data_IF_574893924897
#
_entry.id   IF_574893924897
#
_cell.length_a   1.000
_cell.length_b   1.000
_cell.length_c   1.000
_cell.angle_alpha   90.00
_cell.angle_beta   90.00
_cell.angle_gamma   90.00
#
_symmetry.space_group_name_H-M   'P 1'
#
loop_
_entity.id
_entity.type
_entity.pdbx_description
1 polymer ?
#
# COMPACT_ATOMS: atom_id res chain seq x y z
N UNK A 1 -1.77 -28.35 62.77
CA UNK A 1 -1.62 -29.09 61.40
C UNK A 1 -0.63 -28.61 60.26
N UNK A 2 -0.30 -29.47 59.98
CA UNK A 2 0.93 -29.02 58.97
C UNK A 2 0.38 -29.55 57.39
N UNK A 3 0.30 -28.49 56.66
CA UNK A 3 -0.19 -28.43 55.74
C UNK A 3 0.86 -29.61 54.56
N UNK A 4 1.22 -30.79 54.26
CA UNK A 4 1.88 -30.96 53.09
C UNK A 4 1.44 -30.82 51.91
N UNK A 5 2.38 -29.91 51.43
CA UNK A 5 2.27 -28.98 50.01
C UNK A 5 2.54 -30.29 48.63
N UNK A 6 2.01 -30.99 48.42
CA UNK A 6 2.17 -32.22 47.27
C UNK A 6 2.59 -31.58 45.94
N UNK A 7 3.94 -30.76 46.05
CA UNK A 7 4.53 -31.17 44.14
C UNK A 7 4.46 -31.84 43.32
N UNK A 8 3.28 -31.68 42.37
CA UNK A 8 3.08 -32.52 41.46
C UNK A 8 4.18 -31.87 40.47
N UNK A 9 5.37 -32.69 40.60
CA UNK A 9 6.17 -33.11 39.77
C UNK A 9 5.89 -33.15 37.92
N UNK A 10 5.83 -32.25 37.04
CA UNK A 10 5.69 -32.55 35.81
C UNK A 10 6.97 -33.64 35.35
N UNK A 11 6.33 -34.93 35.36
CA UNK A 11 6.99 -36.24 34.48
C UNK A 11 7.49 -35.73 33.01
N UNK A 12 9.12 -35.18 32.93
CA UNK A 12 9.87 -34.85 31.79
C UNK A 12 10.16 -36.11 31.00
N UNK A 13 9.38 -36.25 29.70
CA UNK A 13 9.55 -37.39 28.60
C UNK A 13 10.93 -37.40 28.84
N UNK A 14 11.62 -38.18 28.70
CA UNK A 14 12.58 -38.70 27.87
C UNK A 14 13.09 -39.17 26.28
N UNK A 15 12.82 -38.66 25.49
CA UNK A 15 13.28 -38.78 24.59
C UNK A 15 14.72 -39.57 23.95
N UNK A 16 14.70 -40.56 23.23
CA UNK A 16 15.93 -41.20 22.17
C UNK A 16 16.58 -40.18 21.97
N UNK A 17 18.64 -39.86 22.21
CA UNK A 17 19.61 -39.26 22.04
C UNK A 17 19.67 -39.50 20.19
N UNK A 18 19.51 -40.53 19.51
CA UNK A 18 19.58 -40.63 18.36
C UNK A 18 18.54 -39.96 17.39
N UNK A 19 17.51 -39.82 18.32
CA UNK A 19 16.70 -38.63 17.45
C UNK A 19 16.54 -37.27 17.68
N UNK A 20 17.13 -37.16 19.20
CA UNK A 20 17.88 -35.61 19.00
C UNK A 20 19.13 -34.90 17.98
N UNK A 21 19.98 -35.91 17.99
CA UNK A 21 21.11 -36.18 16.98
C UNK A 21 20.36 -35.96 15.85
N UNK A 22 19.72 -36.77 15.48
CA UNK A 22 18.86 -36.50 13.86
C UNK A 22 18.44 -35.11 13.67
N UNK A 23 17.48 -34.47 14.86
CA UNK A 23 16.82 -32.98 14.31
C UNK A 23 18.19 -32.07 14.25
N UNK A 24 18.87 -32.34 15.32
CA UNK A 24 19.98 -31.18 15.12
C UNK A 24 20.84 -30.92 14.13
N UNK A 25 21.15 -32.46 13.31
CA UNK A 25 22.20 -32.18 11.98
C UNK A 25 21.07 -32.19 10.84
N UNK A 26 19.90 -32.52 10.89
CA UNK A 26 18.80 -32.17 9.64
C UNK A 26 18.44 -30.68 10.20
N UNK A 27 18.19 -30.30 11.31
CA UNK A 27 17.80 -28.76 11.20
C UNK A 27 16.45 -29.28 10.78
N UNK A 28 15.57 -30.35 11.24
CA UNK A 28 14.40 -30.45 10.64
C UNK A 28 13.80 -30.77 11.42
N UNK A 29 13.08 -29.98 12.26
CA UNK A 29 11.78 -30.46 13.44
C UNK A 29 10.41 -31.26 13.02
N UNK A 30 10.16 -31.59 11.51
CA UNK A 30 8.68 -32.22 11.29
C UNK A 30 9.58 -33.53 11.44
N UNK A 31 10.55 -34.28 11.70
CA UNK A 31 10.50 -35.65 11.79
C UNK A 31 10.64 -35.99 13.53
N UNK A 32 10.96 -35.14 14.46
CA UNK A 32 10.27 -34.98 15.48
C UNK A 32 8.43 -34.86 15.98
N UNK A 33 7.84 -33.82 15.51
CA UNK A 33 6.88 -33.60 15.15
C UNK A 33 5.87 -35.09 14.50
N UNK A 34 6.41 -35.99 13.50
CA UNK A 34 5.84 -36.65 12.86
C UNK A 34 5.98 -38.15 13.63
N UNK A 35 6.61 -37.99 14.62
CA UNK A 35 6.51 -38.73 16.15
C UNK A 35 5.74 -38.58 16.75
N UNK A 36 4.83 -37.32 17.12
CA UNK A 36 4.13 -36.67 17.99
C UNK A 36 4.63 -36.29 18.99
N UNK A 37 6.06 -35.71 19.24
CA UNK A 37 6.93 -34.93 19.79
C UNK A 37 6.25 -33.51 19.81
N UNK A 38 6.28 -32.74 20.67
CA UNK A 38 5.98 -31.63 20.45
C UNK A 38 6.98 -30.30 19.84
N UNK A 39 6.31 -29.56 19.29
CA UNK A 39 7.55 -28.85 17.98
C UNK A 39 8.19 -27.81 18.69
N UNK A 40 7.84 -27.27 19.99
CA UNK A 40 8.59 -27.24 21.41
C UNK A 40 10.07 -27.77 21.47
N UNK A 41 9.22 -29.13 21.96
CA UNK A 41 10.66 -29.75 22.30
C UNK A 41 11.27 -30.07 21.50
N UNK A 42 11.54 -30.28 20.65
CA UNK A 42 12.23 -30.41 18.97
C UNK A 42 13.24 -29.29 18.90
N UNK A 43 12.32 -28.33 18.80
CA UNK A 43 12.95 -26.78 18.29
C UNK A 43 14.64 -26.08 19.85
N UNK A 44 13.81 -26.94 21.15
CA UNK A 44 14.71 -26.95 22.26
C UNK A 44 15.51 -27.78 22.06
N UNK A 45 15.52 -28.62 21.44
CA UNK A 45 17.17 -29.48 21.16
C UNK A 45 17.89 -28.97 19.80
N UNK A 46 17.51 -27.88 18.89
CA UNK A 46 18.26 -27.12 18.16
C UNK A 46 19.16 -26.43 18.73
N UNK A 47 19.04 -25.93 20.16
CA UNK A 47 19.73 -24.79 20.87
C UNK A 47 20.55 -25.73 21.97
N UNK A 48 20.55 -26.74 22.25
CA UNK A 48 21.81 -27.23 23.19
C UNK A 48 22.29 -27.90 22.19
N UNK A 49 23.81 -27.85 22.91
CA UNK A 49 25.46 -28.29 22.51
C UNK A 49 24.74 -29.74 22.49
N UNK A 50 25.36 -30.60 21.20
CA UNK A 50 25.13 -31.94 20.81
C UNK A 50 26.56 -32.70 22.19
N UNK A 51 25.69 -33.90 22.41
CA UNK A 51 26.63 -34.93 23.20
C UNK A 51 27.36 -35.17 22.43
N UNK A 52 28.82 -35.61 22.77
CA UNK A 52 29.65 -36.28 22.32
C UNK A 52 29.33 -37.88 22.57
N UNK A 53 28.77 -38.43 21.65
CA UNK A 53 29.08 -39.93 21.25
C UNK A 53 29.89 -40.31 20.05
N UNK A 54 30.94 -40.93 21.47
CA UNK A 54 32.22 -41.73 20.49
C UNK A 54 32.00 -42.94 20.15
N UNK A 55 32.36 -43.51 19.14
CA UNK A 55 31.87 -44.90 18.13
C UNK A 55 33.15 -45.26 18.88
N UNK A 56 32.31 -46.84 18.98
CA UNK A 56 32.82 -47.59 19.65
C UNK A 56 34.70 -47.74 18.67
N UNK A 57 34.35 -48.10 17.40
CA UNK A 57 35.66 -48.02 16.48
C UNK A 57 36.82 -46.42 16.73
N UNK A 58 36.33 -46.21 17.78
CA UNK A 58 37.62 -44.60 17.88
C UNK A 58 37.88 -45.26 19.20
N UNK A 59 37.68 -46.23 20.46
CA UNK A 59 37.87 -46.09 21.80
C UNK A 59 39.26 -47.37 21.72
N UNK A 60 39.00 -48.07 20.65
CA UNK A 60 40.27 -49.07 20.57
C UNK A 60 41.52 -48.14 19.91
N UNK A 61 41.81 -47.07 19.20
CA UNK A 61 42.69 -46.28 18.44
C UNK A 61 43.79 -46.10 19.30
N UNK A 62 44.66 -45.87 19.74
CA UNK A 62 46.07 -45.33 20.12
C UNK A 62 45.62 -43.87 19.88
N UNK A 63 46.01 -43.02 20.67
CA UNK A 63 46.70 -41.24 20.74
C UNK A 63 47.13 -40.52 19.19
N UNK A 64 48.01 -41.89 18.82
CA UNK A 64 48.82 -41.51 17.89
C UNK A 64 48.19 -41.34 16.30
N UNK A 65 47.44 -42.83 16.29
CA UNK A 65 46.72 -42.89 15.08
C UNK A 65 45.24 -41.93 15.02
N UNK A 66 44.92 -41.16 16.49
CA UNK A 66 44.07 -40.53 16.68
C UNK A 66 44.38 -38.95 15.26
N UNK A 67 45.55 -38.82 16.12
CA UNK A 67 46.42 -37.46 15.77
C UNK A 67 46.37 -37.45 14.33
N UNK A 68 47.28 -38.60 13.62
CA UNK A 68 47.05 -38.77 12.30
C UNK A 68 45.48 -38.80 11.58
N UNK A 69 44.54 -39.54 12.05
CA UNK A 69 43.42 -39.56 11.13
C UNK A 69 43.13 -37.86 11.35
N UNK A 70 42.85 -37.44 12.31
CA UNK A 70 43.01 -36.02 12.46
C UNK A 70 43.80 -34.90 11.90
N UNK A 71 44.30 -34.90 11.31
CA UNK A 71 45.57 -34.12 10.51
C UNK A 71 44.97 -34.99 9.11
N UNK A 72 44.46 -36.17 8.90
CA UNK A 72 44.04 -36.44 7.22
C UNK A 72 42.83 -36.02 6.95
N UNK A 73 41.94 -35.80 8.46
CA UNK A 73 40.48 -35.26 7.58
C UNK A 73 40.50 -33.50 7.79
N UNK A 74 41.50 -32.83 8.41
CA UNK A 74 41.81 -32.15 8.53
C UNK A 74 42.15 -31.18 6.95
N UNK A 75 43.20 -31.89 6.18
CA UNK A 75 43.50 -32.27 4.89
C UNK A 75 42.79 -32.07 4.10
N UNK A 76 41.54 -32.87 3.91
CA UNK A 76 40.59 -33.46 3.63
C UNK A 76 39.86 -32.01 3.40
N UNK A 77 39.54 -31.47 4.35
CA UNK A 77 37.93 -30.53 4.62
C UNK A 77 38.95 -29.48 4.20
N UNK A 78 40.30 -28.93 4.46
CA UNK A 78 40.74 -27.37 3.74
C UNK A 78 40.39 -28.32 2.06
N UNK A 79 40.75 -29.19 1.50
CA UNK A 79 40.77 -29.13 0.19
C UNK A 79 39.26 -29.40 -0.32
N UNK A 80 38.41 -29.92 0.14
CA UNK A 80 36.99 -29.80 -0.14
C UNK A 80 35.97 -28.03 -0.22
N UNK A 81 36.98 -27.95 1.02
CA UNK A 81 36.38 -26.07 1.26
C UNK A 81 37.08 -25.04 0.00
N UNK A 82 38.35 -25.75 -0.41
CA UNK A 82 38.73 -25.07 -1.31
C UNK A 82 38.12 -25.36 -3.18
N UNK A 83 37.81 -26.35 -2.99
CA UNK A 83 36.82 -26.93 -4.44
C UNK A 83 35.46 -26.42 -4.41
N UNK A 84 34.84 -26.35 -3.40
CA UNK A 84 33.67 -25.68 -3.00
C UNK A 84 33.64 -24.26 -2.85
N UNK A 85 34.63 -23.48 -2.79
CA UNK A 85 34.96 -22.15 -2.92
C UNK A 85 35.11 -21.53 -4.20
N UNK A 86 35.79 -22.74 -4.70
CA UNK A 86 36.28 -22.66 -6.71
C UNK A 86 34.57 -22.61 -7.36
N UNK A 87 33.81 -23.69 -6.74
CA UNK A 87 32.49 -24.14 -7.40
C UNK A 87 31.53 -22.82 -7.12
N UNK A 88 31.31 -22.40 -5.90
CA UNK A 88 30.94 -20.99 -5.65
C UNK A 88 31.14 -20.03 -6.30
N UNK A 89 32.30 -19.75 -6.58
CA UNK A 89 33.02 -18.70 -7.53
C UNK A 89 32.78 -18.88 -9.01
N UNK A 90 32.45 -19.62 -9.55
CA UNK A 90 32.29 -20.26 -10.70
C UNK A 90 30.38 -20.10 -10.82
N UNK A 91 29.54 -20.44 -9.72
CA UNK A 91 28.37 -20.45 -9.98
C UNK A 91 27.60 -18.74 -9.75
N UNK A 92 28.84 -17.89 -9.04
CA UNK A 92 28.91 -16.43 -9.13
C UNK A 92 28.91 -15.43 -10.66
N UNK A 93 29.84 -16.28 -11.31
CA UNK A 93 30.54 -15.54 -12.41
C UNK A 93 29.54 -15.78 -13.61
N UNK A 94 29.00 -17.14 -13.52
CA UNK A 94 28.46 -17.42 -14.82
C UNK A 94 26.85 -16.98 -14.49
N UNK A 95 26.75 -15.64 -13.15
CA UNK A 95 25.45 -15.31 -13.26
C UNK A 95 24.38 -16.51 -13.05
N UNK A 96 24.52 -17.63 -13.20
CA UNK A 96 23.17 -18.14 -12.60
C UNK A 96 22.40 -18.52 -11.46
N UNK A 97 21.30 -17.95 -11.14
CA UNK A 97 20.73 -18.01 -9.84
C UNK A 97 19.37 -18.32 -9.90
N UNK A 98 19.16 -19.58 -9.28
CA UNK A 98 17.95 -20.23 -9.16
C UNK A 98 16.30 -19.16 -9.57
N UNK A 99 16.74 -18.17 -8.31
CA UNK A 99 15.99 -16.80 -8.02
C UNK A 99 15.46 -16.37 -9.04
N UNK A 100 16.01 -16.41 -10.45
CA UNK A 100 16.08 -15.30 -11.29
C UNK A 100 16.05 -16.37 -12.76
N UNK A 101 15.48 -17.75 -12.87
CA UNK A 101 15.97 -18.07 -14.22
C UNK A 101 14.69 -19.42 -13.54
N UNK A 102 14.04 -19.52 -14.47
CA UNK A 102 12.66 -20.59 -14.53
C UNK A 102 13.33 -21.32 -15.17
N UNK A 103 13.09 -23.16 -14.85
CA UNK A 103 13.34 -24.12 -15.00
C UNK A 103 11.95 -25.05 -15.10
N UNK A 104 11.58 -24.81 -16.44
CA UNK A 104 10.54 -25.38 -16.97
C UNK A 104 10.27 -26.97 -16.44
N UNK A 105 11.84 -27.73 -16.91
CA UNK A 105 11.96 -29.36 -17.18
C UNK A 105 11.57 -29.81 -15.60
N UNK A 106 11.02 -30.95 -15.63
CA UNK A 106 10.70 -31.03 -13.99
C UNK A 106 11.97 -31.99 -13.89
N UNK A 107 12.32 -33.48 -15.00
CA UNK A 107 14.05 -33.99 -14.54
C UNK A 107 14.78 -32.70 -13.78
N UNK A 108 15.01 -31.51 -14.10
CA UNK A 108 16.05 -30.57 -13.84
C UNK A 108 15.84 -30.44 -12.29
N UNK A 109 14.50 -30.21 -12.03
CA UNK A 109 14.08 -29.99 -10.77
C UNK A 109 14.22 -30.96 -9.94
N UNK A 110 13.95 -32.30 -10.14
CA UNK A 110 14.05 -33.52 -9.67
C UNK A 110 15.38 -33.86 -8.92
N UNK A 111 16.89 -33.19 -10.07
CA UNK A 111 17.89 -33.21 -9.62
C UNK A 111 18.07 -32.29 -8.42
N UNK A 112 17.49 -31.38 -8.33
CA UNK A 112 18.06 -30.38 -7.24
C UNK A 112 17.49 -30.77 -6.18
N UNK A 113 16.24 -30.94 -6.47
CA UNK A 113 15.53 -31.74 -4.96
C UNK A 113 16.02 -33.18 -4.06
N UNK A 114 16.65 -34.09 -5.24
CA UNK A 114 17.66 -34.93 -4.70
C UNK A 114 18.86 -34.54 -4.32
N UNK A 115 19.42 -33.69 -4.73
CA UNK A 115 21.30 -32.90 -4.53
C UNK A 115 20.47 -32.39 -3.18
N UNK A 116 19.62 -31.52 -2.77
CA UNK A 116 18.92 -30.86 -1.25
C UNK A 116 18.87 -32.04 -0.24
N UNK A 117 18.10 -32.99 -1.10
CA UNK A 117 17.81 -34.35 -0.14
C UNK A 117 19.25 -34.96 0.43
N UNK A 118 20.09 -34.89 -0.50
CA UNK A 118 21.65 -35.72 0.00
C UNK A 118 22.29 -34.88 0.86
N UNK A 119 22.05 -33.42 0.40
CA UNK A 119 22.69 -32.27 1.13
C UNK A 119 22.54 -32.56 2.68
N UNK A 120 20.83 -32.60 2.93
CA UNK A 120 20.07 -32.46 4.04
C UNK A 120 20.91 -33.01 5.55
N UNK A 121 21.28 -34.55 5.03
CA UNK A 121 21.81 -35.40 6.31
C UNK A 121 23.22 -34.65 6.86
N UNK A 122 23.88 -33.50 6.19
CA UNK A 122 25.14 -32.71 6.82
C UNK A 122 25.16 -31.39 7.00
N UNK A 123 23.44 -31.10 6.22
CA UNK A 123 23.76 -29.37 6.78
C UNK A 123 22.11 -28.88 6.53
N UNK A 124 21.49 -28.05 7.35
CA UNK A 124 20.20 -27.57 7.49
C UNK A 124 19.59 -26.88 6.39
N UNK A 125 18.31 -27.47 6.23
CA UNK A 125 17.68 -26.78 4.90
C UNK A 125 17.78 -25.29 4.55
N UNK A 126 17.77 -24.53 5.45
CA UNK A 126 17.87 -23.35 5.30
C UNK A 126 18.94 -22.62 5.17
N UNK A 127 19.93 -23.24 5.30
CA UNK A 127 20.86 -22.76 4.78
C UNK A 127 21.78 -23.16 3.39
N UNK A 128 20.73 -24.73 2.89
CA UNK A 128 21.05 -25.21 1.42
C UNK A 128 20.54 -24.29 0.74
N UNK A 129 18.70 -23.95 0.61
CA UNK A 129 18.04 -22.73 0.21
C UNK A 129 19.02 -21.09 -0.07
N UNK A 130 19.51 -21.23 1.20
CA UNK A 130 19.90 -19.77 1.21
C UNK A 130 21.28 -19.56 -0.11
N UNK A 131 22.12 -21.13 0.08
CA UNK A 131 23.32 -21.04 -0.64
C UNK A 131 22.92 -21.21 -2.17
N UNK A 132 21.46 -21.77 -2.43
CA UNK A 132 21.16 -22.11 -3.57
C UNK A 132 20.05 -20.95 -4.05
N UNK A 133 19.93 -20.11 -3.63
CA UNK A 133 19.26 -18.78 -4.09
C UNK A 133 17.80 -18.98 -3.96
N UNK A 134 17.06 -20.35 -3.26
CA UNK A 134 16.18 -20.75 -3.37
C UNK A 134 14.96 -20.55 -2.24
N UNK A 135 13.76 -20.20 -2.44
CA UNK A 135 12.82 -19.95 -1.74
C UNK A 135 12.26 -21.00 -1.04
N UNK A 136 11.74 -20.89 0.00
CA UNK A 136 11.40 -21.92 0.69
C UNK A 136 10.16 -22.84 0.26
N UNK A 137 9.19 -21.90 0.08
CA UNK A 137 8.01 -21.68 -0.45
C UNK A 137 7.84 -22.32 -2.15
N UNK A 138 9.13 -22.31 -3.02
CA UNK A 138 9.62 -22.68 -4.08
C UNK A 138 9.71 -23.92 -3.92
N UNK A 139 10.85 -24.32 -2.89
CA UNK A 139 10.80 -25.84 -2.65
C UNK A 139 9.99 -26.73 -2.02
N UNK A 140 9.18 -26.12 -1.48
CA UNK A 140 7.93 -27.03 -0.62
C UNK A 140 6.93 -26.94 -1.93
N UNK A 141 6.63 -26.29 -2.87
CA UNK A 141 5.70 -26.15 -3.84
C UNK A 141 6.54 -27.47 -4.89
N UNK A 142 7.43 -27.30 -5.27
CA UNK A 142 8.25 -28.64 -5.92
C UNK A 142 8.07 -30.23 -5.47
N UNK A 143 8.49 -29.54 -4.00
CA UNK A 143 8.25 -31.15 -3.49
C UNK A 143 6.73 -31.91 -3.45
N UNK A 144 5.55 -30.91 -3.06
CA UNK A 144 4.38 -31.24 -3.56
C UNK A 144 4.21 -31.42 -4.76
N UNK A 145 4.97 -30.90 -5.69
CA UNK A 145 4.06 -31.64 -7.58
C UNK A 145 5.49 -32.47 -7.40
N UNK A 146 6.23 -32.92 -7.02
CA UNK A 146 7.10 -33.94 -7.49
C UNK A 146 6.13 -35.25 -6.47
N UNK A 147 5.20 -35.85 -5.48
CA UNK A 147 4.95 -36.36 -5.37
C UNK A 147 3.69 -36.88 -6.23
N UNK A 148 3.03 -36.22 -6.57
CA UNK A 148 2.06 -35.74 -7.62
C UNK A 148 2.48 -36.11 -9.60
N UNK A 149 3.63 -36.58 -9.06
CA UNK A 149 4.03 -36.62 -10.52
C UNK A 149 4.62 -34.81 -11.72
N UNK A 150 3.65 -33.83 -11.27
CA UNK A 150 3.36 -32.78 -12.10
C UNK A 150 4.62 -31.97 -11.91
N UNK A 151 5.68 -31.88 -11.76
CA UNK A 151 7.22 -31.29 -11.74
C UNK A 151 6.80 -30.09 -13.38
N UNK A 152 6.67 -30.68 -14.02
CA UNK A 152 7.18 -30.14 -15.56
C UNK A 152 5.52 -29.21 -15.60
N UNK A 153 6.69 -27.31 -15.52
CA UNK A 153 5.71 -26.23 -16.04
C UNK A 153 4.76 -26.48 -17.49
N UNK A 154 3.57 -26.58 -17.01
CA UNK A 154 2.39 -26.50 -17.66
C UNK A 154 3.22 -25.52 -18.53
N UNK A 155 3.08 -25.06 -20.01
CA UNK A 155 2.66 -24.16 -20.49
C UNK A 155 1.94 -22.52 -20.48
N UNK A 156 1.90 -21.62 -19.46
CA UNK A 156 0.86 -20.78 -19.38
C UNK A 156 1.32 -19.52 -20.44
N UNK A 157 0.07 -19.38 -21.02
CA UNK A 157 0.21 -17.91 -21.37
C UNK A 157 0.46 -16.36 -20.28
N UNK A 158 2.25 -16.22 -20.55
CA UNK A 158 2.27 -15.54 -19.12
C UNK A 158 1.69 -13.90 -19.60
N UNK A 159 1.02 -13.67 -20.68
CA UNK A 159 1.32 -12.42 -21.42
C UNK A 159 -0.58 -12.04 -21.09
N UNK A 160 -1.88 -13.06 -20.91
CA UNK A 160 -2.71 -12.43 -20.55
C UNK A 160 -3.12 -12.82 -18.84
N UNK A 161 -3.07 -11.92 -18.42
CA UNK A 161 -3.56 -11.90 -17.27
C UNK A 161 -5.47 -11.48 -17.23
N UNK A 162 -6.29 -12.56 -17.17
CA UNK A 162 -7.87 -12.69 -17.39
C UNK A 162 -8.65 -11.27 -17.09
N UNK A 163 -7.52 -10.26 -15.88
CA UNK A 163 -7.77 -9.06 -15.71
C UNK A 163 -7.06 -7.91 -15.90
N UNK A 164 -6.60 -8.40 -16.96
CA UNK A 164 -5.42 -7.19 -17.63
C UNK A 164 -6.69 -6.28 -18.36
N UNK A 165 -6.21 -4.68 -18.53
CA UNK A 165 -7.40 -4.00 -19.16
C UNK A 165 -7.39 -4.26 -20.50
N UNK A 166 -8.71 -4.13 -21.58
CA UNK A 166 -8.59 -4.23 -22.55
C UNK A 166 -8.18 -2.59 -23.40
N UNK A 167 -7.93 -3.16 -24.72
CA UNK A 167 -7.23 -2.18 -25.05
C UNK A 167 -7.87 -1.06 -25.62
N UNK A 168 -9.75 -1.23 -25.61
CA UNK A 168 -10.61 -0.62 -25.24
C UNK A 168 -10.62 1.12 -24.07
N UNK A 169 -10.38 0.03 -22.92
CA UNK A 169 -10.32 0.27 -21.61
C UNK A 169 -9.02 1.39 -21.67
N UNK A 170 -7.68 0.56 -22.41
CA UNK A 170 -6.67 2.15 -22.54
C UNK A 170 -7.05 2.90 -22.75
N UNK A 171 -7.46 3.50 -23.83
CA UNK A 171 -7.99 4.31 -25.31
C UNK A 171 -8.93 4.98 -24.18
N UNK A 172 -10.10 4.83 -23.53
CA UNK A 172 -10.66 5.44 -22.47
C UNK A 172 -9.58 6.28 -21.29
N UNK A 173 -8.97 5.45 -20.67
CA UNK A 173 -8.07 6.26 -19.97
C UNK A 173 -7.39 7.17 -20.62
N UNK A 174 -6.77 6.95 -21.40
CA UNK A 174 -5.82 7.99 -22.70
C UNK A 174 -6.55 9.30 -22.68
N UNK A 175 -7.90 9.15 -23.25
CA UNK A 175 -8.60 10.48 -23.95
C UNK A 175 -9.01 11.26 -22.76
N UNK A 176 -9.58 10.30 -21.92
CA UNK A 176 -9.76 11.02 -20.47
C UNK A 176 -8.38 12.42 -19.80
N UNK A 177 -7.39 11.02 -19.58
CA UNK A 177 -6.28 12.17 -19.75
C UNK A 177 -5.85 12.92 -19.84
N UNK A 178 -5.74 13.06 -21.35
CA UNK A 178 -5.20 14.32 -22.21
C UNK A 178 -6.67 15.08 -22.58
N UNK A 179 -7.94 14.53 -22.14
CA UNK A 179 -8.49 15.63 -22.31
C UNK A 179 -8.91 17.16 -21.66
N UNK A 180 -8.74 18.11 -22.49
CA UNK A 180 -8.92 19.52 -22.22
C UNK A 180 -9.72 19.98 -20.75
N UNK A 181 -10.66 19.36 -20.68
CA UNK A 181 -12.07 19.26 -19.86
C UNK A 181 -11.46 18.74 -18.52
N UNK A 182 -10.72 17.25 -18.47
CA UNK A 182 -10.43 16.90 -17.41
C UNK A 182 -8.43 17.20 -16.91
N UNK A 183 -8.38 18.52 -17.65
CA UNK A 183 -7.06 18.89 -17.19
C UNK A 183 -6.58 19.53 -15.91
N UNK A 184 -7.75 19.71 -14.92
CA UNK A 184 -7.63 20.54 -13.57
C UNK A 184 -7.86 19.42 -12.32
N UNK A 185 -8.38 17.65 -12.80
CA UNK A 185 -8.62 16.87 -12.23
C UNK A 185 -7.52 16.05 -11.92
N UNK A 186 -7.38 15.59 -11.02
CA UNK A 186 -5.75 15.05 -10.45
C UNK A 186 -6.40 13.43 -10.84
N UNK A 187 -4.99 12.91 -11.28
CA UNK A 187 -4.99 11.27 -11.85
C UNK A 187 -6.13 10.48 -11.29
N UNK A 188 -5.87 10.56 -9.68
CA UNK A 188 -6.82 9.69 -8.86
C UNK A 188 -7.80 9.91 -8.81
N UNK A 189 -8.51 11.27 -8.55
CA UNK A 189 -9.56 11.51 -8.42
C UNK A 189 -10.40 11.17 -9.88
N UNK A 190 -9.93 11.64 -10.91
CA UNK A 190 -10.34 11.01 -12.32
C UNK A 190 -10.57 9.72 -12.55
N UNK A 191 -9.88 8.79 -11.99
CA UNK A 191 -9.71 7.46 -11.92
C UNK A 191 -11.40 7.13 -11.14
N UNK A 192 -11.48 7.66 -10.29
CA UNK A 192 -12.74 7.61 -9.53
C UNK A 192 -14.19 8.14 -10.11
N UNK A 193 -14.38 9.25 -10.80
CA UNK A 193 -14.83 10.05 -11.77
C UNK A 193 -15.07 9.03 -13.03
N UNK A 194 -14.27 8.50 -13.20
CA UNK A 194 -14.10 7.36 -14.72
C UNK A 194 -14.76 6.85 -14.03
N UNK A 195 -15.45 6.02 -13.09
CA UNK A 195 -16.09 4.84 -12.45
C UNK A 195 -17.69 5.22 -12.18
N UNK A 196 -17.50 6.35 -11.53
CA UNK A 196 -18.99 7.35 -11.38
C UNK A 196 -19.35 7.23 -12.61
N UNK A 197 -18.87 7.79 -14.13
CA UNK A 197 -19.26 7.85 -15.06
C UNK A 197 -19.69 6.30 -16.02
N UNK A 198 -19.47 5.51 -15.35
CA UNK A 198 -19.21 4.10 -16.39
C UNK A 198 -18.24 3.68 -17.02
N UNK A 199 -17.42 5.07 -17.48
CA UNK A 199 -16.34 4.62 -18.66
C UNK A 199 -15.23 4.03 -18.16
N UNK A 200 -14.81 3.21 -17.10
CA UNK A 200 -13.55 2.57 -16.95
C UNK A 200 -13.84 2.18 -15.53
N UNK A 201 -13.45 0.90 -15.32
CA UNK A 201 -13.24 0.54 -13.85
C UNK A 201 -11.98 -0.20 -13.86
N UNK A 202 -10.88 0.91 -13.14
CA UNK A 202 -9.47 0.36 -12.85
C UNK A 202 -9.69 1.31 -11.53
N UNK A 203 -8.28 1.04 -10.69
CA UNK A 203 -7.91 1.40 -9.67
C UNK A 203 -7.50 2.74 -10.05
N UNK A 204 -6.75 3.90 -8.98
CA UNK A 204 -6.24 4.96 -9.26
C UNK A 204 -4.78 4.66 -9.47
N UNK A 205 -4.67 3.61 -8.79
CA UNK A 205 -2.93 2.96 -9.09
C UNK A 205 -2.36 2.57 -10.60
N UNK A 206 -3.54 1.88 -11.46
CA UNK A 206 -3.47 1.18 -12.70
C UNK A 206 -3.43 2.45 -12.93
N UNK A 207 -4.05 3.58 -13.28
CA UNK A 207 -4.06 4.92 -13.90
C UNK A 207 -2.73 5.72 -13.49
N UNK A 208 -2.05 6.14 -12.71
CA UNK A 208 -0.74 6.37 -12.54
C UNK A 208 0.10 5.46 -12.99
N UNK A 209 0.49 4.67 -13.32
CA UNK A 209 1.15 3.71 -13.80
C UNK A 209 1.06 3.19 -15.17
N UNK A 210 -0.35 3.71 -15.97
CA UNK A 210 -0.32 3.91 -17.21
C UNK A 210 0.14 5.08 -17.55
N UNK A 211 -0.47 6.29 -17.13
CA UNK A 211 -0.25 8.09 -17.43
C UNK A 211 1.51 7.76 -16.86
N UNK A 212 2.50 7.19 -15.95
CA UNK A 212 4.05 6.87 -16.32
C UNK A 212 4.49 6.77 -17.32
N UNK A 213 3.59 5.19 -17.74
CA UNK A 213 4.50 4.21 -18.68
C UNK A 213 4.80 5.20 -19.91
N UNK A 214 3.14 5.84 -20.17
CA UNK A 214 2.78 6.52 -21.69
C UNK A 214 3.26 7.80 -21.64
N UNK A 215 3.70 8.52 -20.35
CA UNK A 215 4.30 9.77 -20.33
C UNK A 215 2.72 10.89 -20.65
N UNK A 216 1.44 10.76 -20.26
CA UNK A 216 0.52 11.42 -21.17
C UNK A 216 0.14 12.48 -20.06
N UNK A 217 1.06 12.76 -19.02
CA UNK A 217 0.40 13.65 -17.86
C UNK A 217 2.18 13.84 -17.49
N UNK A 218 2.70 15.22 -16.99
CA UNK A 218 4.13 15.55 -16.26
C UNK A 218 4.02 14.94 -15.24
N UNK A 219 5.34 14.38 -14.65
CA UNK A 219 5.31 13.87 -13.39
C UNK A 219 5.26 15.16 -12.31
N UNK A 220 4.57 14.87 -11.40
CA UNK A 220 4.42 15.60 -10.18
C UNK A 220 5.91 15.18 -9.40
N UNK A 221 6.65 15.82 -9.41
CA UNK A 221 7.70 15.84 -8.07
C UNK A 221 7.16 16.27 -6.86
N UNK A 222 7.51 15.38 -5.76
CA UNK A 222 7.35 15.46 -4.97
C UNK A 222 8.08 16.48 -4.23
N UNK A 223 7.78 17.93 -4.03
CA UNK A 223 9.14 18.85 -3.22
C UNK A 223 9.28 18.47 -1.98
N UNK A 224 8.24 18.04 -1.23
CA UNK A 224 8.17 17.85 0.32
C UNK A 224 7.93 16.48 1.08
N UNK A 225 8.39 15.88 1.56
CA UNK A 225 8.16 14.82 2.43
C UNK A 225 6.98 14.88 2.92
N UNK A 226 5.97 13.31 2.68
CA UNK A 226 5.08 13.79 3.31
C UNK A 226 5.13 13.42 4.94
N UNK A 227 4.62 14.42 5.67
CA UNK A 227 4.49 14.35 7.06
C UNK A 227 3.28 14.11 7.82
N UNK A 228 3.15 13.43 8.51
CA UNK A 228 2.43 12.22 9.19
C UNK A 228 1.41 13.96 9.70
N UNK A 229 0.46 14.49 9.49
CA UNK A 229 -0.77 15.17 9.98
C UNK A 229 -2.33 14.35 10.69
N UNK A 230 -1.75 14.62 11.75
CA UNK A 230 -2.74 15.13 13.08
C UNK A 230 -3.84 16.30 12.74
N UNK A 231 -4.84 15.40 12.42
CA UNK A 231 -5.94 16.80 12.53
C UNK A 231 -7.09 16.25 13.17
N UNK A 232 -8.33 17.48 12.87
CA UNK A 232 -9.81 16.86 13.60
C UNK A 232 -10.80 16.58 12.62
N UNK A 233 -11.12 15.58 13.28
CA UNK A 233 -12.94 15.16 12.05
C UNK A 233 -13.91 14.65 13.06
N UNK A 234 -14.04 15.44 12.53
CA UNK A 234 -15.77 15.71 12.71
C UNK A 234 -17.11 14.90 12.32
N UNK A 235 -18.07 14.41 13.03
CA UNK A 235 -18.85 12.89 12.30
C UNK A 235 -19.96 13.56 11.51
N UNK A 236 -20.19 14.78 12.03
CA UNK A 236 -21.44 15.18 10.86
C UNK A 236 -21.39 16.38 10.34
N UNK A 237 -22.19 16.84 9.47
CA UNK A 237 -21.70 18.15 8.97
C UNK A 237 -22.37 19.45 9.63
N UNK A 238 -21.84 20.98 9.29
CA UNK A 238 -22.14 21.73 10.39
C UNK A 238 -21.43 21.54 11.59
N UNK A 239 -20.83 20.62 12.33
CA UNK A 239 -20.16 20.32 13.41
C UNK A 239 -18.87 21.59 13.56
N UNK A 240 -18.08 21.35 12.47
CA UNK A 240 -16.99 22.09 12.36
C UNK A 240 -16.80 22.81 11.21
N UNK A 241 -16.43 24.20 10.78
CA UNK A 241 -15.59 25.07 10.00
C UNK A 241 -14.45 25.09 9.77
N UNK A 242 -13.72 25.13 9.17
CA UNK A 242 -12.43 25.78 9.03
C UNK A 242 -12.62 27.14 8.05
N UNK A 243 -11.83 28.16 8.34
CA UNK A 243 -11.75 29.69 7.74
C UNK A 243 -10.51 29.76 7.19
N UNK A 244 -10.14 30.31 6.22
CA UNK A 244 -8.70 31.01 5.94
C UNK A 244 -8.78 32.02 5.12
N UNK A 245 -8.09 32.40 4.62
CA UNK A 245 -7.72 33.73 3.11
C UNK A 245 -6.33 33.53 2.55
N UNK A 246 -6.87 33.61 1.45
CA UNK A 246 -5.46 33.49 0.48
C UNK A 246 -4.97 34.03 -0.73
N UNK A 247 -3.63 34.37 -0.43
CA UNK A 247 -3.07 35.42 -2.04
C UNK A 247 -3.28 34.97 -3.22
N UNK A 248 -3.53 35.49 -3.67
CA UNK A 248 -3.57 35.17 -5.56
C UNK A 248 -2.43 36.69 -6.00
N UNK A 249 -1.63 36.56 -6.90
CA UNK A 249 -0.90 37.87 -7.35
C UNK A 249 -1.57 37.74 -8.63
N UNK A 250 -1.56 38.43 -9.08
CA UNK A 250 -2.33 38.93 -10.74
C UNK A 250 -1.21 39.15 -11.51
N UNK A 251 -1.65 38.97 -13.10
CA UNK A 251 -0.13 39.73 -13.86
C UNK A 251 0.57 40.86 -13.63
N UNK A 252 -0.35 41.79 -13.47
CA UNK A 252 -0.42 43.09 -13.18
C UNK A 252 0.67 43.35 -12.19
N UNK A 253 0.53 42.64 -11.24
CA UNK A 253 1.21 42.50 -9.94
C UNK A 253 0.45 43.12 -9.03
N UNK A 254 -0.67 43.22 -8.60
CA UNK A 254 -1.76 43.33 -8.21
C UNK A 254 -2.29 41.95 -7.02
N UNK A 255 -3.15 42.23 -6.10
CA UNK A 255 -3.38 41.14 -5.59
C UNK A 255 -4.80 41.17 -5.18
N UNK A 256 -5.25 39.92 -5.31
CA UNK A 256 -6.72 39.16 -5.03
C UNK A 256 -6.13 38.49 -3.55
N UNK A 257 -7.74 38.64 -3.09
CA UNK A 257 -7.55 38.04 -1.65
C UNK A 257 -8.95 36.77 -1.87
N UNK A 258 -8.55 35.73 -1.60
CA UNK A 258 -9.69 34.96 -1.72
C UNK A 258 -10.40 34.03 -0.46
N UNK A 259 -11.25 34.22 0.41
CA UNK A 259 -11.39 33.96 1.47
C UNK A 259 -12.61 32.38 1.31
N UNK A 260 -12.78 31.64 2.15
CA UNK A 260 -13.72 30.67 1.94
C UNK A 260 -13.40 30.22 3.11
N UNK A 261 -14.71 29.43 3.56
CA UNK A 261 -15.44 28.55 4.30
C UNK A 261 -15.40 27.26 3.91
N UNK A 262 -14.94 26.08 4.53
CA UNK A 262 -15.17 24.86 4.35
C UNK A 262 -15.64 23.80 5.28
N UNK A 263 -16.17 22.66 4.94
CA UNK A 263 -17.42 21.92 6.13
C UNK A 263 -16.19 20.88 6.49
N UNK A 264 -15.97 20.55 7.60
CA UNK A 264 -14.73 19.45 7.99
C UNK A 264 -15.55 18.46 8.09
N UNK A 265 -16.40 17.92 7.78
CA UNK A 265 -17.22 16.93 7.64
C UNK A 265 -17.09 16.33 6.17
N UNK A 266 -17.71 17.46 5.12
CA UNK A 266 -18.16 16.89 4.05
C UNK A 266 -16.85 17.46 2.72
N UNK A 267 -15.76 18.35 3.68
CA UNK A 267 -14.84 18.83 2.33
C UNK A 267 -15.71 20.10 1.32
N UNK A 268 -16.83 20.31 1.74
CA UNK A 268 -18.23 21.07 0.62
C UNK A 268 -17.41 22.54 0.99
N UNK A 269 -17.10 23.28 0.26
CA UNK A 269 -17.00 24.80 0.02
C UNK A 269 -18.46 25.04 0.67
N UNK A 270 -18.69 26.08 1.63
CA UNK A 270 -19.63 26.25 2.04
C UNK A 270 -20.30 28.02 1.32
N UNK A 271 -19.49 28.45 1.56
CA UNK A 271 -19.02 30.13 1.21
C UNK A 271 -17.50 30.74 0.87
N UNK A 272 -17.63 31.48 -0.06
CA UNK A 272 -15.94 31.95 -0.87
C UNK A 272 -16.55 33.37 -0.92
N UNK A 273 -15.23 34.48 -1.05
CA UNK A 273 -15.17 35.77 -1.43
C UNK A 273 -13.88 35.88 -2.03
N UNK A 274 -13.87 36.67 -3.21
CA UNK A 274 -12.61 37.57 -3.96
C UNK A 274 -12.86 38.65 -3.89
N UNK A 275 -11.72 39.17 -2.97
CA UNK A 275 -11.79 40.82 -2.77
C UNK A 275 -10.31 41.25 -3.16
N UNK A 276 -10.20 42.83 -3.63
CA UNK A 276 -9.22 43.21 -4.36
C UNK A 276 -8.35 44.17 -3.10
N UNK A 277 -9.16 43.78 -1.63
CA UNK A 277 -8.30 44.53 -0.27
C UNK A 277 -8.21 43.31 0.84
N UNK A 278 -7.24 43.00 1.72
CA UNK A 278 -7.81 42.63 2.96
C UNK A 278 -8.18 43.09 3.62
N UNK A 279 -9.38 42.82 3.81
CA UNK A 279 -10.22 43.39 4.85
C UNK A 279 -10.77 42.13 5.73
N UNK A 280 -11.55 42.34 7.38
CA UNK A 280 -11.94 41.85 7.96
C UNK A 280 -12.81 41.39 7.69
N UNK A 281 -14.04 42.42 7.35
CA UNK A 281 -15.57 42.66 6.23
C UNK A 281 -15.56 41.49 5.50
N UNK A 282 -14.61 40.88 5.26
CA UNK A 282 -14.97 39.53 3.92
C UNK A 282 -14.68 38.53 4.63
N UNK A 283 -14.02 38.83 5.60
CA UNK A 283 -14.34 36.77 6.54
C UNK A 283 -15.75 36.77 7.26
N UNK A 284 -15.84 38.21 7.68
CA UNK A 284 -17.37 38.19 8.26
C UNK A 284 -18.45 37.82 7.34
N UNK A 285 -18.52 38.55 6.02
CA UNK A 285 -19.53 38.33 4.83
C UNK A 285 -19.55 37.06 4.50
N UNK A 286 -18.32 36.10 4.53
CA UNK A 286 -18.54 34.89 4.21
C UNK A 286 -18.71 33.73 5.19
N UNK A 287 -18.04 34.18 6.31
CA UNK A 287 -19.19 33.76 7.63
C UNK A 287 -20.38 33.38 7.72
N UNK A 288 -21.34 34.67 7.52
CA UNK A 288 -22.52 35.14 7.41
C UNK A 288 -23.17 33.98 6.32
N UNK A 289 -22.63 34.44 4.81
CA UNK A 289 -22.85 33.48 3.72
C UNK A 289 -22.78 32.16 4.09
N UNK A 290 -22.03 31.54 4.43
CA UNK A 290 -21.79 30.27 5.13
C UNK A 290 -23.26 29.49 5.85
N UNK A 291 -23.12 30.85 6.97
CA UNK A 291 -24.61 30.26 8.05
C UNK A 291 -26.02 30.30 7.54
N UNK A 292 -25.84 31.22 6.04
CA UNK A 292 -26.93 31.03 5.38
C UNK A 292 -27.10 29.90 4.45
N UNK A 293 -26.09 29.32 4.13
CA UNK A 293 -25.86 28.16 3.34
C UNK A 293 -26.31 26.92 3.75
N UNK A 294 -25.88 26.79 5.30
CA UNK A 294 -25.71 25.60 6.19
C UNK A 294 -27.32 25.16 6.46
N UNK A 295 -27.30 24.30 6.02
CA UNK A 295 -28.19 23.31 6.71
C UNK A 295 -28.60 23.44 8.05
N UNK A 296 -29.97 23.53 8.38
CA UNK A 296 -30.70 23.77 9.77
C UNK A 296 -29.92 22.67 10.44
N UNK A 297 -29.05 22.74 11.97
CA UNK A 297 -28.31 22.12 12.48
C UNK A 297 -28.94 22.66 13.85
N UNK A 298 -29.02 21.42 14.83
CA UNK A 298 -29.47 21.68 16.12
C UNK A 298 -28.13 22.45 17.20
N UNK A 299 -26.85 22.09 16.75
CA UNK A 299 -25.73 22.88 17.31
C UNK A 299 -24.72 23.76 16.56
N UNK A 300 -24.79 24.82 17.29
CA UNK A 300 -23.69 26.36 16.64
C UNK A 300 -22.52 25.45 16.10
N UNK A 301 -22.03 25.77 14.54
CA UNK A 301 -21.01 25.45 14.34
C UNK A 301 -19.79 26.02 15.01
N UNK A 302 -18.62 25.11 15.21
CA UNK A 302 -17.19 25.52 15.73
C UNK A 302 -16.70 26.21 14.22
N UNK A 303 -16.07 27.41 14.27
CA UNK A 303 -15.28 27.88 13.27
C UNK A 303 -14.16 27.78 13.94
N UNK A 304 -13.21 27.38 13.20
CA UNK A 304 -11.66 26.79 13.41
C UNK A 304 -10.82 28.09 12.58
N UNK A 305 -10.26 29.00 13.25
CA UNK A 305 -9.44 29.58 12.37
C UNK A 305 -8.22 29.89 12.97
N UNK A 306 -7.29 30.39 12.25
CA UNK A 306 -5.96 31.22 12.41
C UNK A 306 -5.90 32.51 13.47
N UNK A 307 -5.08 32.67 13.87
CA UNK A 307 -4.81 33.96 14.52
C UNK A 307 -4.73 35.36 14.04
N UNK A 308 -5.11 35.39 12.81
CA UNK A 308 -4.89 36.42 12.19
C UNK A 308 -5.88 37.54 12.32
N UNK A 309 -5.81 38.95 12.12
CA UNK A 309 -6.76 39.87 11.95
C UNK A 309 -7.68 40.11 11.53
N UNK A 310 -7.97 39.17 10.57
CA UNK A 310 -9.05 38.86 9.31
C UNK A 310 -10.39 38.11 10.36
N UNK A 311 -9.65 37.05 11.34
CA UNK A 311 -10.31 36.38 12.07
C UNK A 311 -10.89 36.49 13.07
N UNK A 312 -9.80 37.65 13.62
CA UNK A 312 -9.79 38.18 15.36
C UNK A 312 -10.23 39.41 15.20
N UNK A 313 -11.33 40.06 15.12
CA UNK A 313 -11.80 41.57 15.12
C UNK A 313 -13.06 41.32 15.93
N UNK A 314 -13.93 42.51 15.53
CA UNK A 314 -14.80 43.50 16.66
C UNK A 314 -16.35 42.68 15.91
N UNK A 315 -15.98 42.85 14.53
CA UNK A 315 -16.96 41.81 13.65
C UNK A 315 -17.55 40.36 13.86
N UNK A 316 -16.21 39.57 13.67
CA UNK A 316 -16.35 37.97 14.37
C UNK A 316 -16.70 37.92 15.44
N UNK A 317 -16.16 38.76 16.59
CA UNK A 317 -16.37 38.45 17.84
C UNK A 317 -17.75 39.16 18.09
N UNK A 318 -18.80 39.63 17.09
CA UNK A 318 -20.06 40.70 17.25
C UNK A 318 -20.98 38.40 16.95
N UNK A 319 -20.50 38.31 15.76
CA UNK A 319 -21.23 36.99 15.83
C UNK A 319 -21.10 35.55 16.70
N UNK A 320 -19.75 36.03 17.12
CA UNK A 320 -19.68 34.88 18.56
C UNK A 320 -20.54 35.24 19.32
N UNK A 321 -21.05 36.39 20.12
CA UNK A 321 -21.47 37.23 20.73
C UNK A 321 -22.92 36.44 21.01
N UNK A 322 -23.57 36.51 19.80
CA UNK A 322 -25.25 36.74 19.13
C UNK A 322 -25.30 35.14 18.97
N UNK A 323 -23.91 34.17 19.18
CA UNK A 323 -24.58 32.92 19.27
C UNK A 323 -24.87 32.22 18.12
N UNK A 324 -24.24 32.88 16.97
CA UNK A 324 -24.55 32.48 15.41
C UNK A 324 -23.54 31.85 15.59
N UNK A 325 -22.10 31.54 16.04
CA UNK A 325 -21.06 30.79 15.43
C UNK A 325 -19.79 30.47 17.18
N UNK A 326 -19.05 29.61 16.86
CA UNK A 326 -18.22 29.33 17.97
C UNK A 326 -17.35 29.52 17.49
N UNK A 327 -15.87 30.21 17.44
CA UNK A 327 -14.53 30.41 17.56
C UNK A 327 -13.62 29.00 18.22
N UNK A 328 -13.10 28.26 17.41
CA UNK A 328 -11.74 27.78 18.23
C UNK A 328 -10.22 28.85 17.03
N UNK A 329 -9.27 28.98 18.20
CA UNK A 329 -7.92 29.19 17.28
C UNK A 329 -7.17 28.12 17.32
N UNK A 330 -6.80 28.02 15.56
CA UNK A 330 -5.90 27.04 15.98
C UNK A 330 -4.50 27.74 15.88
N UNK A 331 -3.73 26.42 16.62
CA UNK A 331 -2.38 26.06 17.04
C UNK A 331 -2.00 27.47 18.58
N UNK A 332 -3.15 27.68 18.68
CA UNK A 332 -3.37 28.87 19.99
C UNK A 332 -4.30 28.09 20.87
N UNK A 333 -5.15 27.48 20.81
CA UNK A 333 -6.69 26.96 21.53
C UNK A 333 -6.16 25.61 21.05
N UNK A 334 -6.03 24.83 19.97
CA UNK A 334 -5.79 23.86 19.83
C UNK A 334 -4.41 23.37 19.10
N UNK A 335 -4.26 21.84 19.56
CA UNK A 335 -2.26 21.51 18.81
C UNK A 335 -2.20 21.35 17.38
N UNK A 336 -3.25 21.54 16.56
CA UNK A 336 -3.56 21.12 15.09
C UNK A 336 -3.45 22.83 14.33
N UNK A 337 -3.02 22.21 13.05
CA UNK A 337 -2.99 23.47 12.09
C UNK A 337 -4.56 23.24 11.30
N UNK A 338 -4.48 24.62 10.83
CA UNK A 338 -5.85 24.51 9.25
C UNK A 338 -5.80 24.20 8.47
N UNK A 339 -5.01 23.02 8.83
CA UNK A 339 -4.71 22.36 7.43
C UNK A 339 -5.11 21.56 6.51
N UNK A 340 -6.84 21.42 6.52
CA UNK A 340 -7.37 21.06 5.67
C UNK A 340 -7.94 22.49 4.50
N UNK A 341 -8.41 23.36 4.94
CA UNK A 341 -8.49 24.77 3.71
C UNK A 341 -7.16 24.66 3.19
N UNK A 342 -6.11 24.39 4.42
CA UNK A 342 -4.53 24.49 3.09
C UNK A 342 -4.56 23.71 1.95
N UNK A 343 -5.28 22.69 2.26
CA UNK A 343 -4.55 21.66 1.21
C UNK A 343 -5.64 21.87 0.24
N UNK A 344 -6.77 22.54 0.44
CA UNK A 344 -7.86 22.60 -0.64
C UNK A 344 -7.45 24.13 -1.24
N UNK A 345 -6.64 25.05 -1.14
CA UNK A 345 -5.81 26.52 -1.56
C UNK A 345 -4.67 25.33 -2.21
N UNK A 346 -3.88 24.49 -1.86
CA UNK A 346 -3.46 23.99 -2.51
C UNK A 346 -3.63 23.01 -3.93
N UNK A 347 -4.73 22.67 -3.86
CA UNK A 347 -5.54 21.71 -5.04
C UNK A 347 -5.72 23.25 -5.78
N UNK A 348 -7.10 24.01 -5.62
CA UNK A 348 -7.08 25.02 -5.98
C UNK A 348 -6.01 25.96 -7.39
N UNK A 349 -5.46 26.19 -6.33
CA UNK A 349 -4.16 27.40 -7.12
C UNK A 349 -3.34 26.54 -8.00
N UNK A 350 -2.63 25.07 -7.33
CA UNK A 350 -2.02 24.10 -8.70
C UNK A 350 -2.56 23.41 -9.85
N UNK A 351 -3.96 23.12 -9.06
CA UNK A 351 -4.62 22.33 -10.62
C UNK A 351 -5.27 23.08 -11.68
N UNK A 352 -5.68 24.38 -10.78
CA UNK A 352 -6.67 24.94 -11.45
C UNK A 352 -6.10 26.40 -11.88
N UNK A 353 -6.31 27.61 -10.98
CA UNK A 353 -5.53 28.97 -11.26
C UNK A 353 -4.65 28.95 -12.06
N UNK A 354 -3.14 28.17 -11.45
CA UNK A 354 -2.01 28.50 -12.21
C UNK A 354 -1.66 27.76 -13.78
N UNK A 355 -3.13 27.31 -14.21
CA UNK A 355 -3.11 26.84 -15.25
C UNK A 355 -3.58 27.77 -16.50
N UNK A 356 -4.07 29.06 -16.12
CA UNK A 356 -4.84 30.49 -16.25
C UNK A 356 -4.01 31.43 -16.54
N UNK A 357 -4.45 32.32 -16.82
CA UNK A 357 -3.82 33.97 -17.16
C UNK A 357 -4.41 35.20 -16.03
N UNK A 358 -3.92 35.05 -15.39
CA UNK A 358 -5.09 35.73 -13.81
C UNK A 358 -4.28 37.45 -14.13
N UNK A 359 -5.23 37.42 -14.98
CA UNK A 359 -5.34 38.99 -15.67
C UNK A 359 -6.25 40.18 -14.61
N UNK A 360 -7.36 39.23 -13.87
CA UNK A 360 -7.87 40.63 -13.03
C UNK A 360 -8.90 40.03 -12.23
N UNK A 361 -9.09 40.12 -11.04
CA UNK A 361 -10.00 39.75 -10.19
C UNK A 361 -11.20 39.19 -10.44
N UNK A 362 -11.87 39.88 -11.49
CA UNK A 362 -13.15 39.06 -12.21
C UNK A 362 -12.68 38.19 -12.40
N UNK A 363 -11.81 37.84 -13.69
CA UNK A 363 -10.94 36.44 -13.72
C UNK A 363 -10.68 35.78 -12.80
N UNK A 364 -9.89 35.69 -11.59
CA UNK A 364 -9.80 34.61 -10.53
C UNK A 364 -11.24 34.70 -9.89
N UNK A 365 -12.10 35.85 -9.96
CA UNK A 365 -13.37 34.98 -9.35
C UNK A 365 -14.52 34.24 -9.97
N UNK A 366 -15.01 34.26 -12.03
CA UNK A 366 -14.28 33.27 -12.01
C UNK A 366 -14.06 31.98 -12.65
N UNK A 367 -12.75 32.03 -12.29
CA UNK A 367 -12.34 30.54 -12.28
C UNK A 367 -12.69 29.98 -10.64
N UNK A 368 -12.39 30.29 -9.60
CA UNK A 368 -12.77 30.47 -8.34
C UNK A 368 -14.13 29.56 -8.25
N UNK A 369 -15.43 29.98 -9.13
CA UNK A 369 -16.87 30.04 -8.97
C UNK A 369 -16.66 28.54 -9.87
N UNK A 370 -16.22 28.41 -10.79
CA UNK A 370 -16.13 27.17 -11.63
C UNK A 370 -15.62 25.67 -10.75
N UNK A 371 -14.65 26.18 -9.91
CA UNK A 371 -13.98 25.01 -9.50
C UNK A 371 -14.34 24.65 -8.28
N UNK A 372 -15.03 25.69 -7.27
CA UNK A 372 -15.84 25.56 -6.31
C UNK A 372 -17.08 24.50 -6.46
N UNK A 373 -17.97 25.04 -7.74
CA UNK A 373 -18.74 24.06 -8.45
C UNK A 373 -18.27 22.60 -8.99
N UNK A 374 -17.36 22.77 -9.36
CA UNK A 374 -16.51 20.83 -9.89
C UNK A 374 -16.46 20.43 -8.60
N UNK A 375 -15.52 21.29 -7.59
CA UNK A 375 -14.98 20.60 -6.18
C UNK A 375 -16.19 19.84 -6.01
N UNK A 376 -17.27 20.61 -5.48
CA UNK A 376 -18.56 20.28 -4.26
C UNK A 376 -19.21 19.32 -5.10
N UNK A 377 -19.87 19.61 -6.55
CA UNK A 377 -20.84 18.90 -6.82
C UNK A 377 -20.64 17.38 -7.53
N UNK A 378 -19.18 18.14 -8.72
CA UNK A 378 -18.77 16.92 -9.32
C UNK A 378 -17.46 16.15 -9.40
N UNK A 379 -16.52 16.40 -8.56
CA UNK A 379 -15.76 15.68 -8.32
C UNK A 379 -15.56 15.17 -7.20
N UNK A 380 -15.58 13.52 -7.41
CA UNK A 380 -15.21 12.76 -6.11
C UNK A 380 -14.60 12.66 -5.04
N UNK A 381 -14.32 13.15 -4.06
CA UNK A 381 -13.66 13.19 -2.61
C UNK A 381 -13.08 12.00 -2.20
N UNK A 382 -11.45 11.99 -2.35
CA UNK A 382 -10.45 10.47 -2.25
C UNK A 382 -10.88 10.12 -0.85
N UNK A 383 -11.34 10.74 0.72
CA UNK A 383 -11.84 10.33 1.32
C UNK A 383 -13.18 9.62 1.60
N UNK A 384 -13.82 9.67 1.01
CA UNK A 384 -15.89 9.38 0.59
C UNK A 384 -15.90 8.18 -0.47
N UNK A 385 -15.39 7.56 -0.23
CA UNK A 385 -15.48 6.34 -1.63
C UNK A 385 -16.20 6.48 -2.65
N UNK A 386 -15.75 7.69 -3.44
CA UNK A 386 -16.56 7.69 -4.81
C UNK A 386 -17.45 8.72 -4.50
N UNK A 387 -17.29 9.63 -3.22
CA UNK A 387 -19.09 10.29 -3.47
C UNK A 387 -18.24 12.24 -3.57
N UNK A 388 -19.23 12.73 -4.12
CA UNK A 388 -18.92 14.39 -3.67
C UNK A 388 -19.01 14.73 -2.54
N UNK A 389 -18.31 16.05 -2.37
CA UNK A 389 -18.69 16.66 -0.89
C UNK A 389 -20.11 17.21 -0.65
N UNK A 390 -20.82 17.59 -1.85
CA UNK A 390 -22.39 17.85 -1.64
C UNK A 390 -23.26 16.73 -1.45
N UNK A 391 -22.83 14.81 -1.95
CA UNK A 391 -23.30 13.91 -1.56
C UNK A 391 -23.22 14.23 0.25
N UNK A 392 -22.23 14.18 0.12
CA UNK A 392 -21.88 13.85 1.35
C UNK A 392 -22.09 14.72 2.59
N UNK A 393 -22.75 16.04 2.08
CA UNK A 393 -23.30 17.53 3.11
C UNK A 393 -24.40 17.04 3.19
N UNK A 394 -25.14 16.33 2.24
CA UNK A 394 -26.90 16.45 2.52
C UNK A 394 -27.16 15.35 2.75
N UNK A 395 -25.99 14.16 2.68
CA UNK A 395 -26.51 12.36 2.97
C UNK A 395 -26.80 12.32 1.75
N UNK A 396 -27.17 12.58 0.78
CA UNK A 396 -27.40 11.71 -1.29
C UNK A 396 -26.68 11.07 -1.07
N UNK A 397 -25.81 10.64 -0.72
CA UNK A 397 -24.64 9.89 -1.76
C UNK A 397 -24.24 8.72 -0.58
N UNK A 398 -24.99 8.27 0.08
CA UNK A 398 -25.26 6.67 0.81
C UNK A 398 -24.87 5.75 0.25
N UNK A 399 -25.92 5.86 -1.22
CA UNK A 399 -25.63 4.47 -2.50
C UNK A 399 -24.72 4.12 -2.63
N UNK A 400 -23.73 5.32 -3.51
CA UNK A 400 -22.89 5.48 -4.12
C UNK A 400 -21.72 4.47 -3.83
N UNK A 401 -21.25 4.13 -2.68
CA UNK A 401 -19.77 3.25 -2.80
C UNK A 401 -20.33 1.67 -2.57
N UNK A 402 -21.82 1.28 -2.61
CA UNK A 402 -22.30 0.03 -2.89
C UNK A 402 -22.44 -0.08 -4.46
N UNK A 403 -23.08 1.03 -5.14
CA UNK A 403 -23.15 1.03 -6.52
C UNK A 403 -21.91 0.86 -6.95
N UNK A 404 -21.02 1.43 -7.26
CA UNK A 404 -19.75 1.06 -7.37
C UNK A 404 -18.93 0.32 -8.07
N UNK A 405 -19.26 -0.60 -5.90
CA UNK A 405 -18.49 -1.71 -5.37
C UNK A 405 -19.19 -2.91 -6.90
N UNK A 406 -20.35 -2.67 -7.05
CA UNK A 406 -21.56 -3.79 -7.65
C UNK A 406 -21.11 -3.60 -9.06
N UNK A 407 -20.93 -2.15 -10.10
CA UNK A 407 -20.66 -2.42 -11.39
C UNK A 407 -18.79 -2.31 -10.83
N UNK A 408 -18.46 -1.83 -10.54
CA UNK A 408 -16.73 -3.10 -10.35
C UNK A 408 -16.72 -4.10 -10.79
N UNK A 409 -17.67 -4.77 -9.54
CA UNK A 409 -17.46 -6.61 -9.91
C UNK A 409 -17.92 -6.95 -11.15
N UNK A 410 -19.14 -6.41 -11.34
CA UNK A 410 -19.81 -6.90 -12.99
C UNK A 410 -18.45 -6.37 -14.37
N UNK A 411 -17.41 -4.85 -14.13
CA UNK A 411 -16.99 -4.58 -15.33
C UNK A 411 -15.68 -5.45 -15.15
N UNK A 412 -15.51 -6.23 -13.98
CA UNK A 412 -14.53 -7.22 -13.77
C UNK A 412 -14.51 -8.52 -14.14
N UNK A 413 -15.72 -8.93 -14.55
CA UNK A 413 -16.20 -9.96 -15.09
C UNK A 413 -16.49 -10.14 -16.44
N UNK A 414 -17.11 -8.82 -16.98
CA UNK A 414 -16.94 -8.80 -18.57
C UNK A 414 -15.61 -8.41 -19.13
N UNK A 415 -14.66 -7.47 -18.30
CA UNK A 415 -13.18 -7.76 -18.46
C UNK A 415 -12.39 -8.70 -18.94
N UNK A 416 -12.76 -10.27 -17.86
CA UNK A 416 -12.85 -11.55 -17.48
C UNK A 416 -13.09 -11.86 -19.01
N UNK A 417 -14.06 -11.99 -19.43
CA UNK A 417 -15.07 -13.05 -20.35
C UNK A 417 -14.10 -12.45 -22.05
N UNK A 418 -13.86 -10.87 -21.92
CA UNK A 418 -13.65 -10.32 -23.48
C UNK A 418 -12.20 -10.76 -23.34
N UNK A 419 -11.02 -10.63 -22.41
CA UNK A 419 -10.04 -11.27 -22.31
C UNK A 419 -9.58 -12.88 -22.59
N UNK A 420 -10.68 -13.54 -22.73
CA UNK A 420 -10.78 -15.39 -22.68
C UNK A 420 -11.00 -15.15 -24.20
N UNK A 421 -11.72 -14.46 -24.63
CA UNK A 421 -12.37 -14.91 -26.27
C UNK A 421 -11.48 -14.10 -26.93
N UNK A 422 -10.47 -13.16 -26.11
CA UNK A 422 -9.31 -12.68 -27.38
C UNK A 422 -8.36 -13.73 -27.84
N UNK A 423 -8.23 -14.25 -28.61
CA UNK A 423 -7.20 -15.06 -29.28
C UNK A 423 -5.96 -14.71 -29.47
N UNK A 424 -5.09 -15.15 -28.17
CA UNK A 424 -3.52 -14.86 -28.41
C UNK A 424 -2.93 -15.52 -29.62
N UNK A 425 -2.55 -14.58 -30.38
CA UNK A 425 -2.04 -14.71 -31.60
C UNK A 425 -0.38 -14.91 -31.39
N UNK A 426 0.32 -15.56 -30.37
CA UNK A 426 1.62 -16.16 -30.18
C UNK A 426 0.99 -17.38 -29.00
N UNK A 427 -0.11 -17.97 -28.55
CA UNK A 427 -0.18 -19.27 -28.60
C UNK A 427 -0.32 -20.27 -29.64
N UNK A 428 -0.10 -21.30 -29.86
CA UNK A 428 -0.88 -22.44 -30.73
C UNK A 428 -2.32 -22.74 -30.18
N UNK A 429 -2.79 -23.08 -31.17
CA UNK A 429 -4.47 -23.27 -30.85
C UNK A 429 -4.50 -24.75 -29.52
N UNK A 430 -5.14 -24.38 -28.52
CA UNK A 430 -5.09 -25.41 -28.08
C UNK A 430 -6.47 -26.04 -28.47
N UNK A 431 -5.71 -27.59 -28.89
CA UNK A 431 -6.34 -28.29 -29.51
C UNK A 431 -7.53 -29.02 -28.22
N UNK A 432 -8.78 -28.88 -28.60
CA UNK A 432 -9.73 -29.11 -28.18
C UNK A 432 -10.10 -30.75 -27.59
N UNK A 433 -9.81 -30.99 -26.35
CA UNK A 433 -9.67 -32.31 -25.69
C UNK A 433 -10.76 -32.68 -26.51
N UNK A 434 -11.09 -33.92 -27.20
CA UNK A 434 -12.07 -34.57 -27.35
C UNK A 434 -12.64 -35.37 -26.90
#
# INVERSE_FOLDING_TARGET
>A
MIILMTTTGRHQRRYDHRLQDLVRRTGDVTIATDLGIPRSTARGWLAKAPNVVVSLDVTNRSASELQQEVLVLRRRVKKLTALLRLAVALLRTSGFRLTHERLPAGPAKIRILRAVDRARAFVPLRALLRFLGFSPSRFHAWRRRQHACTLDDQSSCPHTSPHRLTPAEIRAIKDMVTAVEYRHVPTGTLAVLAQRLGKVWASPSTWYNLVRKFGWRRPRLRVHPAKPKVGIRTMRANEMWHIDTTVIRLLDGTRAYLHAVIDNFSRRILAWRVAETFAPVNSVAVLVEAGRAATPSETTPVVLADAGVENVNAHVDELITTGVLRRVLALTELKFSNSMIEAWWRSLKHHWLFLHSLDSVTTVRRLVEFYVQEHNQVLPHSAFRGQTPDEMYFGTGDAVPGDLTTRAAAARKARGQANRSAACGTCPPTEAAA
#
